data_IF_491801597523
#
_entry.id   IF_491801597523
#
_cell.length_a   1.000
_cell.length_b   1.000
_cell.length_c   1.000
_cell.angle_alpha   90.00
_cell.angle_beta   90.00
_cell.angle_gamma   90.00
#
_symmetry.space_group_name_H-M   'P 1'
#
loop_
_entity.id
_entity.type
_entity.pdbx_description
1 polymer ?
#
# COMPACT_ATOMS: atom_id res chain seq x y z
N UNK A 1 9.97 31.37 -17.83
CA UNK A 1 9.71 32.87 -16.58
C UNK A 1 8.31 32.86 -16.83
N UNK A 2 7.57 32.39 -15.72
CA UNK A 2 6.09 31.90 -15.73
C UNK A 2 5.45 33.40 -14.64
N UNK A 3 5.17 34.58 -14.99
CA UNK A 3 4.63 35.52 -14.31
C UNK A 3 3.25 35.85 -13.89
N UNK A 4 3.24 35.33 -11.99
CA UNK A 4 1.94 34.75 -11.36
C UNK A 4 1.72 36.67 -11.23
N UNK A 5 0.29 36.54 -11.86
CA UNK A 5 -0.38 38.08 -11.37
C UNK A 5 -0.93 37.96 -10.55
N UNK A 6 -0.43 38.56 -8.90
CA UNK A 6 -1.28 39.10 -7.91
C UNK A 6 -1.82 40.68 -8.23
N UNK A 7 -2.89 40.40 -8.92
CA UNK A 7 -3.90 41.84 -9.23
C UNK A 7 -5.14 41.40 -8.85
N UNK A 8 -5.68 41.40 -7.79
CA UNK A 8 -7.13 41.77 -7.72
C UNK A 8 -7.69 41.12 -6.40
N UNK A 9 -7.52 41.61 -5.35
CA UNK A 9 -8.22 41.42 -3.61
C UNK A 9 -7.36 42.05 -2.87
N UNK A 10 -7.79 43.56 -3.17
CA UNK A 10 -8.63 44.53 -2.09
C UNK A 10 -8.18 44.59 -0.72
N UNK A 11 -7.54 45.09 -0.41
CA UNK A 11 -7.34 45.46 1.21
C UNK A 11 -8.35 45.14 2.18
N UNK A 12 -8.26 43.68 3.02
CA UNK A 12 -8.82 43.47 4.27
C UNK A 12 -7.18 42.25 4.50
N UNK A 13 -7.60 42.60 5.83
CA UNK A 13 -6.56 41.46 6.40
C UNK A 13 -7.38 40.04 5.95
N UNK A 14 -6.59 39.19 6.30
CA UNK A 14 -7.10 37.62 5.72
C UNK A 14 -7.70 37.24 7.00
N UNK A 15 -9.13 37.19 6.93
CA UNK A 15 -9.67 37.05 8.18
C UNK A 15 -9.89 35.59 8.03
N UNK A 16 -9.67 34.66 9.28
CA UNK A 16 -8.91 33.86 9.52
C UNK A 16 -9.55 32.44 8.59
N UNK A 17 -11.20 32.59 7.99
CA UNK A 17 -12.10 32.10 7.24
C UNK A 17 -11.44 32.01 6.08
N UNK A 18 -10.76 33.61 5.61
CA UNK A 18 -9.99 33.02 4.11
C UNK A 18 -8.79 32.45 3.97
N UNK A 19 -8.03 32.27 4.73
CA UNK A 19 -7.11 31.40 5.24
C UNK A 19 -7.40 30.02 5.47
N UNK A 20 -8.55 29.47 6.30
CA UNK A 20 -9.47 27.92 6.22
C UNK A 20 -10.02 27.83 4.97
N UNK A 21 -10.64 28.72 4.13
CA UNK A 21 -10.99 28.49 2.69
C UNK A 21 -9.75 28.67 1.97
N UNK A 22 -8.81 29.24 1.26
CA UNK A 22 -7.46 28.96 0.66
C UNK A 22 -6.69 27.42 1.40
N UNK A 23 -6.84 27.15 2.66
CA UNK A 23 -5.96 25.81 2.87
C UNK A 23 -7.03 24.35 2.69
N UNK A 24 -7.92 24.68 2.91
CA UNK A 24 -8.99 23.60 2.09
C UNK A 24 -9.06 23.46 1.02
N UNK A 25 -9.19 24.52 -0.39
CA UNK A 25 -9.11 24.50 -1.17
C UNK A 25 -7.57 23.74 -1.64
N UNK A 26 -6.35 23.73 -1.04
CA UNK A 26 -5.32 23.11 -0.86
C UNK A 26 -5.10 22.14 -0.64
N UNK A 27 -6.10 21.34 0.47
CA UNK A 27 -6.80 20.43 1.18
C UNK A 27 -7.01 19.54 -0.34
N UNK A 28 -8.17 20.33 -0.79
CA UNK A 28 -8.82 19.52 -1.93
C UNK A 28 -8.16 19.43 -3.04
N UNK A 29 -6.86 19.87 -3.01
CA UNK A 29 -5.79 19.37 -4.00
C UNK A 29 -5.14 18.68 -3.94
N UNK A 30 -4.83 18.06 -2.39
CA UNK A 30 -4.13 17.19 -1.57
C UNK A 30 -4.64 15.74 -2.09
N UNK A 31 -3.93 14.67 -2.60
CA UNK A 31 -4.03 13.72 -2.94
C UNK A 31 -5.27 12.74 -4.12
N UNK A 32 -4.75 13.02 -5.20
CA UNK A 32 -6.39 12.55 -5.97
C UNK A 32 -6.08 10.96 -4.91
N UNK A 33 -7.49 10.75 -4.46
CA UNK A 33 -7.44 9.03 -3.72
C UNK A 33 -6.94 8.12 -4.65
N UNK A 34 -5.62 7.49 -3.69
CA UNK A 34 -4.98 7.07 -4.04
C UNK A 34 -5.29 5.44 -4.24
N UNK A 35 -5.90 5.17 -5.89
CA UNK A 35 -6.70 3.98 -6.17
C UNK A 35 -5.98 2.94 -5.57
N UNK A 36 -7.03 2.19 -5.19
CA UNK A 36 -6.66 0.94 -4.30
C UNK A 36 -5.53 0.06 -4.91
N UNK A 37 -5.85 0.49 -6.02
CA UNK A 37 -4.45 -0.50 -7.38
C UNK A 37 -3.12 0.38 -7.59
N UNK A 38 -2.72 1.51 -6.92
CA UNK A 38 -1.36 2.32 -7.16
C UNK A 38 -0.52 1.85 -8.15
N UNK A 39 -0.02 0.51 -7.22
CA UNK A 39 0.89 -0.21 -8.08
C UNK A 39 0.71 -0.97 -9.20
N UNK A 40 1.40 -0.51 -10.47
CA UNK A 40 1.12 -1.18 -11.56
C UNK A 40 2.06 -2.99 -11.47
N UNK A 41 0.86 -3.99 -12.94
CA UNK A 41 1.48 -5.30 -12.29
C UNK A 41 2.76 -5.72 -12.82
N UNK A 42 3.55 -4.69 -13.43
CA UNK A 42 4.71 -4.65 -13.85
C UNK A 42 5.78 -4.59 -12.45
N UNK A 43 5.61 -3.77 -11.41
CA UNK A 43 6.07 -3.48 -10.22
C UNK A 43 5.87 -5.06 -9.56
N UNK A 44 4.90 -5.37 -9.57
CA UNK A 44 4.16 -6.60 -8.79
C UNK A 44 5.30 -7.91 -8.94
N UNK A 45 5.26 -8.06 -10.44
CA UNK A 45 5.83 -9.10 -11.62
C UNK A 45 7.28 -9.43 -11.29
N UNK A 46 7.99 -8.45 -10.69
CA UNK A 46 9.35 -7.88 -10.60
C UNK A 46 10.06 -8.15 -8.86
N UNK A 47 8.75 -8.15 -8.34
CA UNK A 47 8.78 -7.70 -6.36
C UNK A 47 9.26 -9.20 -6.21
N UNK A 48 10.56 -9.76 -5.63
CA UNK A 48 11.19 -10.97 -5.34
C UNK A 48 10.30 -11.61 -4.32
N UNK A 49 9.54 -12.72 -4.31
CA UNK A 49 9.53 -13.26 -3.49
C UNK A 49 9.62 -13.61 -1.74
N UNK A 50 8.92 -13.59 -0.54
CA UNK A 50 9.32 -13.01 0.44
C UNK A 50 10.26 -14.34 1.06
N UNK A 51 11.05 -14.66 1.57
CA UNK A 51 12.15 -15.63 1.80
C UNK A 51 11.60 -16.41 2.98
N UNK A 52 10.45 -15.58 4.62
CA UNK A 52 9.85 -16.21 5.24
C UNK A 52 8.65 -16.98 4.42
N UNK A 53 7.88 -16.19 3.75
CA UNK A 53 6.78 -16.58 3.24
C UNK A 53 7.47 -18.25 2.40
N UNK A 54 8.15 -18.23 1.92
CA UNK A 54 8.84 -19.25 0.71
C UNK A 54 8.82 -20.45 2.26
N UNK A 55 10.01 -19.80 2.74
CA UNK A 55 9.89 -21.32 4.15
C UNK A 55 8.62 -21.72 4.38
N UNK A 56 7.78 -21.20 5.40
CA UNK A 56 6.70 -21.69 5.55
C UNK A 56 5.89 -22.60 4.45
N UNK A 57 6.04 -22.04 3.41
CA UNK A 57 5.03 -22.49 1.91
C UNK A 57 6.02 -24.09 2.17
N UNK A 58 6.84 -24.48 2.16
CA UNK A 58 8.01 -25.42 2.34
C UNK A 58 7.63 -26.43 3.32
N UNK A 59 7.80 -25.83 4.37
CA UNK A 59 7.34 -26.08 5.56
C UNK A 59 5.71 -26.78 5.37
N UNK A 60 4.88 -26.14 5.26
CA UNK A 60 3.48 -26.64 4.56
C UNK A 60 3.56 -27.95 3.67
N UNK A 61 3.91 -27.73 2.40
CA UNK A 61 4.10 -28.80 1.56
C UNK A 61 4.98 -30.27 1.95
N UNK A 62 6.04 -29.52 2.49
CA UNK A 62 6.51 -30.98 3.63
C UNK A 62 5.70 -32.28 4.62
N UNK A 63 4.79 -30.74 5.53
CA UNK A 63 3.76 -31.68 5.95
C UNK A 63 2.63 -32.12 6.09
N UNK A 64 2.11 -31.72 4.43
CA UNK A 64 1.12 -32.29 3.82
C UNK A 64 1.73 -33.73 2.75
N UNK A 65 3.06 -33.28 2.31
CA UNK A 65 3.32 -34.97 1.94
C UNK A 65 2.48 -35.14 0.52
N UNK A 66 2.37 -34.37 -0.43
CA UNK A 66 1.21 -34.47 -1.14
C UNK A 66 0.38 -35.09 -1.21
N UNK A 67 -0.31 -35.30 0.14
CA UNK A 67 -1.61 -34.94 0.14
C UNK A 67 -2.53 -33.84 -0.13
N UNK A 68 -3.73 -34.22 -1.04
CA UNK A 68 -4.69 -33.56 -1.03
C UNK A 68 -5.20 -33.21 -0.38
N UNK A 69 -6.22 -33.90 0.58
CA UNK A 69 -7.06 -33.87 1.69
C UNK A 69 -6.30 -33.77 3.33
N UNK A 70 -6.36 -32.50 3.65
CA UNK A 70 -5.38 -32.99 4.91
C UNK A 70 -6.33 -33.13 6.70
N UNK A 71 -7.76 -33.55 5.90
CA UNK A 71 -8.94 -33.20 7.31
C UNK A 71 -8.38 -35.01 7.65
N UNK A 72 -8.45 -35.12 8.70
CA UNK A 72 -7.66 -36.45 9.90
C UNK A 72 -6.17 -36.64 9.89
N UNK A 73 -5.31 -35.87 9.16
CA UNK A 73 -3.87 -36.26 9.51
C UNK A 73 -3.27 -35.06 10.51
N UNK A 74 -2.35 -35.75 11.21
CA UNK A 74 -1.68 -35.72 12.29
C UNK A 74 -1.46 -34.59 12.64
N UNK A 75 -0.76 -33.61 11.03
CA UNK A 75 -0.37 -32.29 10.86
C UNK A 75 -1.51 -31.59 10.30
N UNK A 76 -2.93 -31.66 10.66
CA UNK A 76 -3.56 -30.99 10.18
C UNK A 76 -3.77 -29.62 11.26
N UNK A 77 -3.96 -29.26 12.02
CA UNK A 77 -3.93 -28.26 12.92
C UNK A 77 -2.60 -27.36 12.59
N UNK A 78 -0.92 -28.25 12.52
CA UNK A 78 -0.01 -27.13 11.75
C UNK A 78 -0.06 -26.56 10.72
N UNK A 79 -0.84 -27.37 9.68
CA UNK A 79 -1.43 -27.12 8.24
C UNK A 79 -1.87 -25.73 8.10
N UNK A 80 -3.12 -25.85 9.01
CA UNK A 80 -4.02 -24.70 9.14
C UNK A 80 -3.46 -23.38 9.74
N UNK A 81 -2.40 -23.55 10.51
CA UNK A 81 -1.72 -21.98 11.03
C UNK A 81 -0.89 -21.70 10.20
N UNK A 82 0.01 -22.29 9.54
CA UNK A 82 0.71 -22.18 8.60
C UNK A 82 0.19 -21.59 7.32
N UNK A 83 -0.94 -22.18 6.82
CA UNK A 83 -1.99 -21.42 5.76
C UNK A 83 -2.48 -20.22 6.07
N UNK A 84 -2.39 -19.96 7.33
CA UNK A 84 -3.37 -18.46 8.11
C UNK A 84 -2.23 -17.52 8.04
N UNK A 85 -0.51 -17.72 8.70
CA UNK A 85 0.67 -17.46 8.61
C UNK A 85 1.16 -17.05 7.89
N UNK A 86 0.85 -17.40 6.54
CA UNK A 86 1.37 -17.20 5.00
C UNK A 86 0.40 -16.72 4.36
N UNK A 87 -1.27 -16.42 4.58
CA UNK A 87 -1.76 -15.06 4.08
C UNK A 87 -1.85 -14.31 4.93
N UNK A 88 -1.45 -13.99 6.59
CA UNK A 88 -1.34 -12.70 6.68
C UNK A 88 0.26 -12.23 6.37
N UNK A 89 1.58 -12.85 6.27
CA UNK A 89 2.31 -12.44 5.83
C UNK A 89 2.47 -11.83 4.24
N UNK A 90 1.24 -12.42 3.33
CA UNK A 90 1.10 -11.93 1.91
C UNK A 90 0.36 -10.98 2.01
N UNK A 91 -0.50 -10.61 2.94
CA UNK A 91 -1.48 -9.48 3.36
C UNK A 91 -0.44 -8.33 3.81
N UNK A 92 0.25 -8.32 4.47
CA UNK A 92 1.23 -7.34 5.12
C UNK A 92 2.43 -7.00 4.42
N UNK A 93 3.29 -8.34 3.44
CA UNK A 93 3.78 -7.74 2.07
C UNK A 93 3.19 -6.91 1.26
N UNK A 94 2.22 -7.17 1.29
CA UNK A 94 1.17 -6.61 0.12
C UNK A 94 1.17 -5.24 0.27
N UNK A 95 0.99 -4.89 1.32
CA UNK A 95 0.40 -3.26 2.26
C UNK A 95 1.57 -2.93 2.41
N UNK A 96 3.01 -3.15 2.50
CA UNK A 96 4.54 -2.70 2.79
C UNK A 96 4.63 -2.42 1.08
N UNK A 97 4.45 -3.18 0.23
CA UNK A 97 4.67 -2.97 -1.17
C UNK A 97 4.06 -1.31 -1.56
N UNK A 98 2.77 -1.22 -1.48
CA UNK A 98 1.76 0.00 -1.69
C UNK A 98 2.37 0.94 -1.08
N UNK A 99 2.50 1.01 0.19
CA UNK A 99 3.21 1.83 1.08
C UNK A 99 4.50 2.60 0.10
N UNK A 100 5.63 1.64 0.13
CA UNK A 100 7.08 2.33 -0.42
C UNK A 100 6.32 2.72 -1.59
N UNK A 101 5.60 2.32 -2.73
CA UNK A 101 5.84 2.97 -3.90
C UNK A 101 5.02 3.86 -3.67
N UNK A 102 3.58 3.96 -2.74
CA UNK A 102 3.53 5.31 -2.51
C UNK A 102 4.04 6.59 -2.26
N UNK A 103 5.03 6.15 -1.22
CA UNK A 103 5.97 7.03 -0.99
C UNK A 103 6.88 7.40 -2.09
N UNK A 104 7.37 6.54 -2.33
CA UNK A 104 8.16 7.00 -3.74
C UNK A 104 7.53 7.86 -5.14
N UNK A 105 6.22 7.70 -5.40
CA UNK A 105 6.07 7.61 -6.50
C UNK A 105 5.59 9.68 -6.30
N UNK A 106 4.96 9.60 -4.56
CA UNK A 106 4.79 11.13 -4.73
C UNK A 106 5.91 11.96 -4.36
N UNK A 107 7.40 11.36 -3.52
CA UNK A 107 8.63 11.78 -3.46
C UNK A 107 9.64 12.47 -4.91
N UNK A 108 8.78 11.56 -5.94
CA UNK A 108 9.45 11.50 -7.49
C UNK A 108 8.53 12.60 -8.47
N UNK A 109 7.39 12.76 -7.58
CA UNK A 109 6.37 14.04 -8.62
C UNK A 109 5.56 14.80 -7.72
N UNK A 110 6.69 15.98 -7.00
CA UNK A 110 6.32 16.95 -5.99
C UNK A 110 5.62 17.71 -7.11
N UNK A 111 4.38 18.06 -6.05
CA UNK A 111 3.04 19.17 -6.86
C UNK A 111 3.46 20.50 -5.95
#
# INVERSE_FOLDING_TARGET
MVYLHLQNAVLDEPTEDSLIGMLSHIGLMRDPPARKNMVPYEVWAKMPPDPEILALEAERAHLKGGQYRIKGTKNEVRIRKLTAMIAQKRAQRAKDIQWEYREDYFHNHPT
#
